data_IF_481399951976
#
_entry.id   IF_481399951976
#
_cell.length_a   1.000
_cell.length_b   1.000
_cell.length_c   1.000
_cell.angle_alpha   90.00
_cell.angle_beta   90.00
_cell.angle_gamma   90.00
#
_symmetry.space_group_name_H-M   'P 1'
#
loop_
_entity.id
_entity.type
_entity.pdbx_description
1 polymer ?
#
# COMPACT_ATOMS: atom_id res chain seq x y z
N UNK A 1 -11.52 8.57 -8.85
CA UNK A 1 -10.74 8.80 -8.12
C UNK A 1 -11.10 8.74 -6.67
N UNK A 2 -10.15 7.78 -5.54
CA UNK A 2 -10.38 7.51 -4.47
C UNK A 2 -8.89 7.76 -3.74
N UNK A 3 -9.29 8.98 -2.53
CA UNK A 3 -7.91 8.96 -2.13
C UNK A 3 -7.90 8.79 -0.78
N UNK A 4 -6.80 7.88 0.48
CA UNK A 4 -7.26 7.68 1.84
C UNK A 4 -5.73 7.89 2.30
N UNK A 5 -5.83 7.95 3.42
CA UNK A 5 -4.43 7.42 4.52
C UNK A 5 -4.97 6.85 5.39
N UNK A 6 -3.60 6.07 5.44
CA UNK A 6 -4.17 4.90 6.44
C UNK A 6 -2.77 4.84 7.36
N UNK A 7 -3.13 4.41 8.69
CA UNK A 7 -1.63 4.53 9.67
C UNK A 7 -2.22 3.24 10.34
N UNK A 8 -1.09 2.45 10.39
CA UNK A 8 -0.71 1.45 10.70
C UNK A 8 0.62 1.19 12.03
N UNK A 9 -0.01 0.83 13.26
CA UNK A 9 1.14 0.20 14.18
C UNK A 9 1.43 -0.80 13.98
N UNK A 10 2.90 -1.20 14.80
CA UNK A 10 4.13 -1.94 14.22
C UNK A 10 3.34 -3.35 14.68
N UNK A 11 3.00 -4.48 13.80
CA UNK A 11 2.32 -6.02 13.56
C UNK A 11 1.27 -5.66 13.04
N UNK A 12 0.46 -4.64 12.54
CA UNK A 12 -0.76 -4.57 11.36
C UNK A 12 -0.83 -4.89 10.49
N UNK A 13 -1.27 -5.50 9.52
CA UNK A 13 -1.38 -5.74 8.22
C UNK A 13 -2.54 -5.83 7.38
N UNK A 14 -2.45 -5.33 6.29
CA UNK A 14 -3.36 -5.71 5.23
C UNK A 14 -3.66 -6.69 4.42
N UNK A 15 -4.71 -7.92 4.38
CA UNK A 15 -4.49 -9.18 4.12
C UNK A 15 -4.22 -8.75 2.43
N UNK A 16 -4.12 -9.85 1.59
CA UNK A 16 -3.80 -9.74 0.37
C UNK A 16 -5.39 -9.91 -0.47
N UNK A 17 -5.33 -8.88 -1.13
CA UNK A 17 -6.72 -8.41 -2.36
C UNK A 17 -6.03 -7.94 -3.68
N UNK A 18 -7.11 -8.05 -4.36
CA UNK A 18 -7.03 -7.56 -5.81
C UNK A 18 -7.32 -5.91 -5.84
N UNK A 19 -6.76 -5.15 -6.29
CA UNK A 19 -7.00 -3.92 -6.55
C UNK A 19 -7.81 -3.54 -7.14
N UNK A 20 -9.33 -2.73 -7.31
CA UNK A 20 -10.62 -2.82 -8.16
C UNK A 20 -10.06 -1.75 -9.63
N UNK A 21 -8.81 -0.67 -9.12
CA UNK A 21 -8.65 -0.05 -9.95
C UNK A 21 -6.83 0.26 -10.08
N UNK A 22 -6.50 0.67 -10.50
CA UNK A 22 -4.48 0.98 -10.84
C UNK A 22 -4.83 1.67 -9.19
N UNK A 23 -3.60 1.64 -8.69
CA UNK A 23 -3.14 2.71 -7.70
C UNK A 23 -1.70 2.30 -7.06
N UNK A 24 -1.69 3.58 -6.67
CA UNK A 24 -0.15 4.23 -6.03
C UNK A 24 -0.46 4.37 -4.59
N UNK A 25 0.63 4.03 -3.98
CA UNK A 25 0.38 4.28 -2.17
C UNK A 25 2.06 4.91 -2.47
N UNK A 26 2.00 6.29 -1.70
CA UNK A 26 2.54 6.91 -0.54
C UNK A 26 3.41 6.81 0.54
N UNK A 27 4.94 6.28 0.95
CA UNK A 27 5.00 6.43 1.86
C UNK A 27 5.52 7.54 2.75
N UNK A 28 4.33 8.15 3.79
CA UNK A 28 4.29 9.17 4.43
C UNK A 28 5.03 9.57 5.41
N UNK A 29 4.88 8.29 6.39
CA UNK A 29 6.08 8.19 7.49
C UNK A 29 6.00 6.71 7.67
N UNK A 30 7.94 6.36 8.53
CA UNK A 30 8.28 4.87 9.26
C UNK A 30 8.63 4.43 7.64
N UNK A 31 8.13 2.80 7.91
CA UNK A 31 8.44 1.92 6.78
C UNK A 31 7.63 0.99 6.97
N UNK A 32 7.42 0.32 5.19
CA UNK A 32 6.01 -0.61 5.16
C UNK A 32 6.68 -1.44 4.25
N UNK A 33 6.05 -2.83 4.34
CA UNK A 33 6.22 -3.97 3.46
C UNK A 33 5.05 -3.98 2.54
N UNK A 34 5.25 -4.23 1.11
CA UNK A 34 4.28 -4.26 0.39
C UNK A 34 4.70 -6.24 -0.72
N UNK A 35 3.51 -6.57 -0.37
CA UNK A 35 3.12 -7.75 -0.87
C UNK A 35 3.17 -7.59 -2.16
N UNK A 36 3.80 -8.05 -3.39
CA UNK A 36 3.01 -7.91 -4.92
C UNK A 36 3.97 -8.27 -5.45
N UNK A 37 3.18 -9.41 -6.44
CA UNK A 37 3.78 -10.42 -7.62
C UNK A 37 4.35 -11.20 -6.86
N UNK A 38 4.59 -12.16 -5.38
CA UNK A 38 5.24 -13.12 -4.91
C UNK A 38 6.51 -12.49 -4.44
N UNK A 39 6.42 -11.15 -4.15
CA UNK A 39 7.47 -10.70 -3.93
C UNK A 39 7.16 -9.65 -2.77
N UNK A 40 8.16 -9.32 -1.47
CA UNK A 40 7.90 -8.44 -0.94
C UNK A 40 8.88 -6.76 -1.05
N UNK A 41 8.53 -5.86 -1.19
CA UNK A 41 9.06 -4.60 -1.00
C UNK A 41 9.08 -3.63 0.12
N UNK A 42 9.89 -3.22 0.43
CA UNK A 42 10.23 -2.14 1.62
C UNK A 42 10.19 -0.84 1.08
N UNK A 43 9.27 -0.23 1.40
CA UNK A 43 8.98 1.92 1.19
C UNK A 43 8.84 2.38 2.71
N UNK A 44 9.93 3.44 2.23
CA UNK A 44 9.92 4.38 3.85
C UNK A 44 9.81 5.69 3.24
N UNK A 45 9.37 6.77 4.16
CA UNK A 45 8.79 7.41 3.93
C UNK A 45 9.73 8.69 2.72
N UNK A 46 8.74 9.03 2.00
CA UNK A 46 9.46 9.46 0.73
C UNK A 46 9.17 8.75 -0.84
N UNK A 47 9.20 7.47 -0.70
CA UNK A 47 8.84 6.46 -1.49
C UNK A 47 7.69 6.36 -1.75
N UNK A 48 7.25 5.66 -3.11
CA UNK A 48 5.77 5.19 -3.45
C UNK A 48 5.99 3.81 -4.40
N UNK A 49 4.76 3.09 -4.28
CA UNK A 49 4.59 1.86 -5.14
C UNK A 49 3.54 2.19 -5.88
N UNK A 50 3.31 1.07 -7.06
CA UNK A 50 2.27 1.27 -8.02
C UNK A 50 1.24 -0.14 -8.15
N UNK A 51 0.31 -0.86 -8.13
CA UNK A 51 0.05 -1.66 -8.05
C UNK A 51 -1.07 -1.38 -9.48
N UNK A 52 -1.50 -2.63 -10.73
CA UNK A 52 -2.42 -3.01 -11.42
C UNK A 52 -3.12 -3.35 -11.00
N UNK A 53 -4.62 -3.05 -11.53
CA UNK A 53 -5.70 -3.16 -11.79
C UNK A 53 -6.08 -4.41 -11.81
N UNK A 54 -6.73 -5.49 -10.29
CA UNK A 54 -6.86 -6.72 -10.55
C UNK A 54 -5.56 -7.68 -9.75
N UNK A 55 -4.12 -7.13 -9.60
CA UNK A 55 -3.12 -7.65 -9.42
C UNK A 55 -3.43 -8.07 -7.47
N UNK A 56 -3.40 -9.32 -7.26
CA UNK A 56 -2.83 -9.04 -5.91
C UNK A 56 -1.95 -8.21 -4.92
N UNK A 57 -1.78 -7.85 -3.87
CA UNK A 57 -1.11 -6.73 -3.10
C UNK A 57 -1.29 -6.82 -1.68
N UNK A 58 -0.18 -6.47 -0.78
CA UNK A 58 -0.69 -6.53 0.67
C UNK A 58 0.01 -5.33 1.13
N UNK A 59 0.03 -5.12 2.49
CA UNK A 59 0.67 -3.89 3.16
C UNK A 59 0.46 -4.33 4.46
N UNK A 60 2.28 -4.35 4.74
CA UNK A 60 2.86 -5.28 6.25
C UNK A 60 3.34 -3.98 6.95
N UNK A 61 3.28 -3.80 8.36
CA UNK A 61 4.11 -2.79 9.30
C UNK A 61 4.76 -3.64 10.16
N UNK A 62 6.25 -3.33 10.18
CA UNK A 62 6.37 -4.15 11.12
C UNK A 62 6.87 -3.09 12.38
N UNK A 63 6.98 -2.09 11.85
CA UNK A 63 7.29 -0.84 12.55
C UNK A 63 6.23 0.10 12.15
N UNK A 64 5.81 1.31 13.11
CA UNK A 64 4.60 2.24 12.77
C UNK A 64 4.75 2.75 11.91
N UNK A 65 4.00 3.03 10.14
CA UNK A 65 3.44 2.98 9.33
C UNK A 65 2.24 4.14 8.85
N UNK A 66 2.69 4.73 7.93
CA UNK A 66 1.58 5.66 7.49
C UNK A 66 1.72 6.05 6.12
N UNK A 67 1.09 5.63 5.36
CA UNK A 67 0.63 5.66 3.83
C UNK A 67 -0.58 6.36 3.05
N UNK A 68 -0.44 7.19 2.28
CA UNK A 68 -1.68 7.87 1.08
C UNK A 68 -1.70 6.65 0.19
N UNK A 69 -2.97 6.51 0.08
CA UNK A 69 -3.73 5.51 -0.94
C UNK A 69 -4.10 6.71 -2.18
N UNK A 70 -3.78 6.33 -3.33
CA UNK A 70 -4.93 6.97 -4.26
C UNK A 70 -5.23 5.80 -5.40
N UNK A 71 -6.08 6.00 -5.67
CA UNK A 71 -7.08 4.55 -6.15
C UNK A 71 -7.59 5.00 -7.17
N UNK A 72 -7.39 4.62 -8.85
CA UNK A 72 -8.36 5.10 -9.78
C UNK A 72 -9.19 4.07 -9.98
N UNK A 73 -10.58 4.51 -9.44
CA UNK A 73 -11.86 3.51 -9.93
C UNK A 73 -12.42 4.37 -10.82
N UNK A 74 -12.94 3.71 -11.80
CA UNK A 74 -14.19 3.84 -12.74
C UNK A 74 -15.08 4.25 -12.29
N UNK A 75 -15.59 5.54 -12.14
CA UNK A 75 -16.72 5.97 -11.72
C UNK A 75 -18.32 5.27 -12.68
#
# INVERSE_FOLDING_TARGET
>A
MKFAVMAFDAGCALPPHAAPGDAIVFALEGEGVIGYGGEEHVIRAGENFRFAKGDLHSVRAEKRFKMALLLSIPE
#
